data_IF_685515682848
#
_entry.id   IF_685515682848
#
_cell.length_a   1.000
_cell.length_b   1.000
_cell.length_c   1.000
_cell.angle_alpha   90.00
_cell.angle_beta   90.00
_cell.angle_gamma   90.00
#
_symmetry.space_group_name_H-M   'P 1'
#
loop_
_entity.id
_entity.type
_entity.pdbx_description
1 polymer ?
#
# COMPACT_ATOMS: atom_id res chain seq x y z
N UNK A 1 -11.87 -8.66 -8.47
CA UNK A 1 -11.11 -9.05 -9.28
C UNK A 1 -9.74 -7.56 -9.25
N UNK A 2 -8.29 -8.39 -9.28
CA UNK A 2 -7.22 -7.69 -8.92
C UNK A 2 -7.12 -6.35 -9.41
N UNK A 3 -6.95 -5.41 -8.90
CA UNK A 3 -6.31 -4.14 -9.95
C UNK A 3 -5.57 -4.84 -11.21
N UNK A 4 -5.38 -4.11 -12.48
CA UNK A 4 -3.96 -4.22 -13.41
C UNK A 4 -3.10 -3.05 -13.54
N UNK A 5 -1.81 -3.40 -14.16
CA UNK A 5 -0.82 -2.76 -14.07
C UNK A 5 -1.36 -1.60 -14.95
N UNK A 6 -1.38 -0.34 -14.43
CA UNK A 6 -1.66 1.05 -15.08
C UNK A 6 -2.93 1.29 -14.34
N UNK A 7 -3.55 0.50 -14.00
CA UNK A 7 -5.19 1.17 -12.96
C UNK A 7 -4.87 2.00 -11.84
N UNK A 8 -5.77 2.89 -11.72
CA UNK A 8 -5.48 3.50 -10.19
C UNK A 8 -6.83 3.68 -9.45
N UNK A 9 -6.72 3.88 -7.98
CA UNK A 9 -8.11 3.60 -7.24
C UNK A 9 -6.85 4.18 -5.78
N UNK A 10 -8.86 4.86 -5.03
CA UNK A 10 -8.39 5.31 -3.84
C UNK A 10 -8.87 4.48 -2.90
N UNK A 11 -8.35 3.85 -2.00
CA UNK A 11 -8.90 3.32 -0.75
C UNK A 11 -8.78 3.76 0.72
N UNK A 12 -7.80 5.03 1.10
CA UNK A 12 -7.65 5.75 2.04
C UNK A 12 -8.53 6.75 2.58
N UNK A 13 -8.26 6.54 4.05
CA UNK A 13 -8.94 7.36 5.19
C UNK A 13 -8.38 7.72 5.97
N UNK A 14 -9.03 9.24 5.86
CA UNK A 14 -8.29 10.14 7.01
C UNK A 14 -9.58 10.05 8.33
N UNK A 15 -8.91 10.37 9.20
CA UNK A 15 -8.71 10.43 10.70
C UNK A 15 -7.49 11.49 11.36
N UNK A 16 -8.71 11.43 12.49
CA UNK A 16 -7.68 12.29 13.94
C UNK A 16 -7.11 11.33 15.10
N UNK A 17 -6.23 11.53 14.95
CA UNK A 17 -5.61 10.84 15.89
C UNK A 17 -5.94 11.37 17.40
N UNK A 18 -6.57 10.26 18.07
CA UNK A 18 -6.94 10.48 19.15
C UNK A 18 -6.48 11.02 20.47
N UNK A 19 -5.20 11.36 20.44
CA UNK A 19 -4.46 11.90 21.53
C UNK A 19 -3.54 12.87 21.42
N UNK A 20 -3.67 13.27 19.76
CA UNK A 20 -2.57 14.28 19.09
C UNK A 20 -3.11 15.18 18.31
N UNK A 21 -4.13 14.76 17.99
CA UNK A 21 -5.33 15.75 16.76
C UNK A 21 -4.62 15.74 15.65
N UNK A 22 -3.37 15.41 15.51
CA UNK A 22 -2.85 15.37 14.29
C UNK A 22 -3.99 15.00 13.19
N UNK A 23 -3.71 15.25 11.68
CA UNK A 23 -4.21 14.60 10.78
C UNK A 23 -3.70 13.34 10.24
N UNK A 24 -4.52 12.15 10.53
CA UNK A 24 -3.68 10.54 9.76
C UNK A 24 -4.20 10.54 8.72
N UNK A 25 -3.45 9.86 7.70
CA UNK A 25 -4.25 9.31 6.37
C UNK A 25 -3.47 7.51 6.85
N UNK A 26 -4.58 6.64 6.63
CA UNK A 26 -4.60 5.11 6.02
C UNK A 26 -4.38 5.07 4.86
N UNK A 27 -3.61 4.58 4.76
CA UNK A 27 -3.35 4.75 2.58
C UNK A 27 -4.11 2.86 2.14
N UNK A 28 -3.48 2.34 2.98
CA UNK A 28 -4.01 0.77 2.44
C UNK A 28 -4.86 -0.02 3.41
N UNK A 29 -5.95 0.44 3.51
CA UNK A 29 -7.16 0.15 4.62
C UNK A 29 -7.60 -1.63 4.28
N UNK A 30 -7.10 -2.06 2.71
CA UNK A 30 -8.25 -3.19 2.03
C UNK A 30 -7.46 -4.17 1.29
N UNK A 31 -6.25 -4.20 1.44
CA UNK A 31 -4.69 -5.07 1.11
C UNK A 31 -5.02 -6.21 1.90
N UNK A 32 -5.20 -7.44 1.64
CA UNK A 32 -4.52 -8.67 2.74
C UNK A 32 -3.00 -8.69 3.45
N UNK A 33 -2.63 -8.13 2.65
CA UNK A 33 -0.49 -7.47 2.89
C UNK A 33 -0.54 -5.91 2.64
N UNK A 34 0.13 -5.62 2.97
CA UNK A 34 0.73 -4.34 2.65
C UNK A 34 2.16 -4.08 3.09
N UNK A 35 3.16 -3.77 2.15
CA UNK A 35 4.49 -3.58 2.89
C UNK A 35 5.20 -2.77 2.36
N UNK A 36 6.18 -1.72 2.75
CA UNK A 36 7.05 -0.99 2.53
C UNK A 36 8.31 -1.48 2.73
N UNK A 37 9.23 -0.89 1.55
CA UNK A 37 10.63 -1.40 2.01
C UNK A 37 10.81 -0.93 3.52
N UNK A 38 11.73 -2.75 4.07
CA UNK A 38 11.73 -2.40 5.39
C UNK A 38 13.37 -1.98 6.02
N UNK A 39 13.55 -1.27 4.92
CA UNK A 39 14.41 -0.20 6.01
C UNK A 39 14.29 0.90 5.56
N UNK A 40 14.68 2.29 7.09
CA UNK A 40 13.89 3.70 7.14
C UNK A 40 15.07 4.09 6.55
N UNK A 41 15.68 4.02 5.84
CA UNK A 41 16.85 4.48 4.90
C UNK A 41 15.73 5.70 3.73
N UNK A 42 14.79 6.06 4.08
CA UNK A 42 13.39 7.03 2.87
C UNK A 42 13.37 5.70 1.51
N UNK A 43 14.41 5.25 1.40
CA UNK A 43 13.92 3.95 -0.05
C UNK A 43 13.29 4.26 -0.73
N UNK A 44 11.50 4.18 -0.41
CA UNK A 44 10.36 4.24 -0.61
C UNK A 44 10.31 5.32 -1.27
N UNK A 45 10.00 6.56 -0.89
CA UNK A 45 9.60 7.68 -1.08
C UNK A 45 10.36 8.20 -2.39
N UNK A 46 9.45 9.16 -3.22
CA UNK A 46 10.31 10.54 -4.10
C UNK A 46 10.97 11.10 -3.25
N UNK A 47 11.60 12.14 -3.70
CA UNK A 47 12.71 13.31 -3.27
C UNK A 47 11.93 14.03 -2.57
N UNK A 48 10.94 14.38 -3.03
CA UNK A 48 9.92 15.52 -2.77
C UNK A 48 8.45 14.89 -1.70
N UNK A 49 8.49 13.68 -2.17
CA UNK A 49 7.85 13.09 -0.72
C UNK A 49 6.33 12.50 -1.37
N UNK A 50 6.41 13.05 -2.74
CA UNK A 50 5.01 13.05 -3.44
C UNK A 50 4.40 11.19 -3.56
N UNK A 51 5.57 11.01 -3.36
CA UNK A 51 5.10 9.28 -3.60
C UNK A 51 5.92 8.53 -2.93
N UNK A 52 4.88 7.31 -2.64
CA UNK A 52 5.33 6.13 -1.65
C UNK A 52 5.31 4.57 -2.28
N UNK A 53 6.20 4.27 -2.58
CA UNK A 53 6.28 3.19 -2.94
C UNK A 53 5.89 1.69 -2.18
N UNK A 54 5.44 0.55 -2.40
CA UNK A 54 5.28 -0.28 -1.51
C UNK A 54 4.46 -1.51 -2.73
N UNK A 55 4.86 -2.79 -1.32
CA UNK A 55 4.04 -4.26 -2.57
C UNK A 55 2.74 -4.13 -1.33
N UNK A 56 1.70 -4.89 -2.12
CA UNK A 56 0.65 -5.37 -1.19
C UNK A 56 -0.23 -6.63 -2.37
N UNK A 57 -0.52 -7.68 -1.36
CA UNK A 57 -1.45 -8.83 -1.79
C UNK A 57 -2.93 -8.21 -1.44
N UNK A 58 -3.64 -8.87 -2.97
CA UNK A 58 -4.81 -8.81 -3.12
C UNK A 58 -5.19 -9.46 -3.69
N UNK A 59 -6.58 -10.69 -3.55
CA UNK A 59 -6.95 -11.60 -3.72
C UNK A 59 -5.88 -12.56 -4.30
N UNK A 60 -4.58 -13.20 -3.01
CA UNK A 60 -3.77 -13.92 -3.35
C UNK A 60 -2.58 -13.68 -4.67
N UNK A 61 -2.80 -12.30 -4.99
CA UNK A 61 -1.97 -11.75 -6.14
C UNK A 61 -1.29 -10.20 -5.63
N UNK A 62 0.14 -10.74 -5.70
CA UNK A 62 1.18 -9.52 -5.12
C UNK A 62 1.66 -8.35 -6.32
N UNK A 63 1.54 -7.45 -6.10
CA UNK A 63 2.34 -6.34 -7.27
C UNK A 63 2.88 -5.07 -6.45
N UNK A 64 3.57 -4.74 -6.86
CA UNK A 64 4.56 -2.95 -6.54
C UNK A 64 3.29 -1.81 -7.27
N UNK A 65 3.18 -1.30 -5.65
CA UNK A 65 2.35 -0.14 -6.43
C UNK A 65 3.10 1.12 -6.08
N UNK A 66 2.58 2.55 -6.71
CA UNK A 66 2.88 3.61 -5.95
C UNK A 66 1.71 4.30 -5.22
N UNK A 67 1.65 4.98 -4.29
CA UNK A 67 1.05 5.94 -3.83
C UNK A 67 1.17 7.23 -3.69
N UNK A 68 -0.39 8.35 -4.22
CA UNK A 68 0.43 9.74 -3.86
C UNK A 68 -0.30 10.06 -2.48
N UNK A 69 1.11 10.42 -1.76
CA UNK A 69 0.68 10.51 -0.33
C UNK A 69 -0.49 11.34 0.35
N UNK A 70 -0.64 12.73 -0.30
CA UNK A 70 -1.40 13.45 -0.12
C UNK A 70 -2.89 13.25 -0.24
N UNK A 71 -2.99 12.36 -1.14
CA UNK A 71 -4.74 11.61 -1.96
C UNK A 71 -5.06 10.30 -1.43
N UNK A 72 -4.13 9.50 -1.67
CA UNK A 72 -4.10 8.49 -1.56
C UNK A 72 -4.66 7.43 -2.84
N UNK A 73 -3.95 7.94 -3.68
CA UNK A 73 -4.24 7.71 -4.84
C UNK A 73 -3.04 6.63 -5.14
N UNK A 74 -3.60 5.13 -5.49
CA UNK A 74 -2.87 4.14 -5.55
C UNK A 74 -2.46 3.46 -7.04
N UNK A 75 -1.56 3.76 -7.54
CA UNK A 75 -1.53 3.39 -9.18
C UNK A 75 -0.60 1.88 -8.80
N UNK A 76 -1.13 0.68 -9.63
CA UNK A 76 -0.62 -0.86 -10.06
C UNK A 76 1.01 -0.21 -10.83
N UNK A 77 2.02 -0.85 -10.08
CA UNK A 77 3.25 -0.56 -11.69
C UNK A 77 3.63 -1.94 -12.12
N UNK A 78 3.26 -3.36 -11.44
CA UNK A 78 4.07 -4.13 -12.20
C UNK A 78 2.57 -4.92 -12.62
N UNK A 79 2.82 -6.16 -13.32
CA UNK A 79 1.66 -7.68 -13.14
C UNK A 79 1.46 -7.84 -11.84
N UNK A 80 0.46 -8.24 -11.96
CA UNK A 80 -0.08 -9.02 -10.79
C UNK A 80 0.70 -10.91 -10.75
N UNK A 81 1.61 -11.11 -9.58
CA UNK A 81 2.45 -12.34 -9.43
C UNK A 81 1.67 -13.21 -8.35
N UNK A 82 1.13 -14.09 -8.93
CA UNK A 82 0.81 -15.05 -7.87
C UNK A 82 1.89 -14.75 -6.51
N UNK A 83 1.18 -15.03 -5.38
CA UNK A 83 2.12 -15.03 -4.14
C UNK A 83 3.06 -16.61 -4.32
N UNK A 84 4.05 -16.40 -3.72
CA UNK A 84 5.03 -17.51 -3.81
C UNK A 84 4.55 -18.20 -2.30
N UNK A 85 3.11 -19.03 -2.19
CA UNK A 85 2.61 -19.75 -1.08
C UNK A 85 3.14 -19.38 0.19
N UNK A 86 2.76 -18.12 0.61
CA UNK A 86 2.46 -17.21 1.74
C UNK A 86 1.02 -17.91 2.29
N UNK A 87 0.57 -18.95 3.23
CA UNK A 87 0.22 -19.71 4.04
C UNK A 87 -0.41 -18.89 5.29
N UNK A 88 -0.81 -18.00 5.46
CA UNK A 88 -1.35 -17.05 6.97
C UNK A 88 -1.26 -17.95 7.85
N UNK A 89 -0.49 -17.85 8.77
CA UNK A 89 -0.26 -18.57 9.96
C UNK A 89 -0.80 -17.95 10.89
N UNK A 90 -2.61 -18.13 10.72
CA UNK A 90 -3.47 -17.36 11.99
C UNK A 90 -4.02 -18.61 12.64
N UNK A 91 -3.37 -19.09 13.73
CA UNK A 91 -4.06 -19.94 14.83
C UNK A 91 -5.09 -19.32 15.52
N UNK A 92 -5.82 -19.51 15.44
CA UNK A 92 -7.23 -18.75 16.15
C UNK A 92 -7.08 -19.27 17.37
#
# INVERSE_FOLDING_TARGET
MPPRKGETWNESETYKDAWTLRDCRRLTPLGEINQTPNYHTNIGFTADSEFLVFWTLREGRGAVCKVQVATGDITQLTEPTADYGFQPHIQG
#
